data_IF_133499915554
#
_entry.id   IF_133499915554
#
_cell.length_a   1.000
_cell.length_b   1.000
_cell.length_c   1.000
_cell.angle_alpha   90.00
_cell.angle_beta   90.00
_cell.angle_gamma   90.00
#
_symmetry.space_group_name_H-M   'P 1'
#
loop_
_entity.id
_entity.type
_entity.pdbx_description
1 polymer ?
#
# COMPACT_ATOMS: atom_id res chain seq x y z
N UNK A 1 27.41 -101.77 -54.07
CA UNK A 1 26.67 -101.95 -55.45
C UNK A 1 25.11 -101.53 -54.86
N UNK A 2 24.55 -100.89 -54.85
CA UNK A 2 23.24 -100.37 -54.72
C UNK A 2 22.44 -101.22 -53.97
N UNK A 3 21.99 -100.98 -52.54
CA UNK A 3 20.55 -101.47 -51.65
C UNK A 3 19.83 -100.32 -51.74
N UNK A 4 18.56 -100.54 -52.32
CA UNK A 4 17.29 -99.70 -51.94
C UNK A 4 16.66 -100.15 -50.43
N UNK A 5 16.92 -98.89 -49.69
CA UNK A 5 16.20 -99.39 -48.49
C UNK A 5 14.66 -98.86 -48.22
N UNK A 6 13.83 -98.67 -48.54
CA UNK A 6 12.06 -98.85 -48.82
C UNK A 6 11.89 -98.61 -47.05
N UNK A 7 11.44 -97.31 -46.38
CA UNK A 7 11.03 -96.95 -45.26
C UNK A 7 9.43 -96.87 -45.40
N UNK A 8 8.92 -97.51 -44.58
CA UNK A 8 7.50 -97.26 -44.88
C UNK A 8 7.11 -96.09 -43.47
N UNK A 9 6.41 -95.42 -43.85
CA UNK A 9 5.93 -94.25 -43.68
C UNK A 9 4.89 -94.54 -42.52
N UNK A 10 4.64 -94.79 -41.59
CA UNK A 10 3.72 -94.78 -40.27
C UNK A 10 2.65 -93.48 -40.17
N UNK A 11 1.48 -92.75 -40.38
CA UNK A 11 1.31 -91.64 -40.19
C UNK A 11 0.58 -92.03 -38.75
N UNK A 12 1.30 -91.17 -38.14
CA UNK A 12 0.17 -90.82 -36.44
C UNK A 12 -0.19 -89.65 -36.47
N UNK A 13 -1.62 -89.92 -36.58
CA UNK A 13 -2.32 -88.37 -36.36
C UNK A 13 -2.62 -88.11 -34.83
N UNK A 14 -2.08 -86.80 -34.82
CA UNK A 14 -2.50 -86.56 -33.32
C UNK A 14 -3.26 -85.33 -33.44
N UNK A 15 -4.69 -86.12 -32.58
CA UNK A 15 -5.71 -84.53 -32.84
C UNK A 15 -5.13 -83.95 -31.69
N UNK A 16 -4.73 -82.72 -32.14
CA UNK A 16 -4.10 -81.28 -31.04
C UNK A 16 -5.56 -81.12 -30.83
N UNK A 17 -6.26 -81.55 -29.64
CA UNK A 17 -7.69 -80.39 -29.51
C UNK A 17 -7.11 -79.05 -29.14
N UNK A 18 -7.05 -78.23 -29.63
CA UNK A 18 -6.90 -76.37 -29.60
C UNK A 18 -7.74 -75.98 -28.68
N UNK A 19 -7.39 -75.96 -27.13
CA UNK A 19 -8.61 -75.56 -26.14
C UNK A 19 -8.10 -73.83 -25.74
N UNK A 20 -9.27 -73.67 -26.64
CA UNK A 20 -9.15 -71.92 -26.88
C UNK A 20 -9.82 -71.62 -25.35
N UNK A 21 -8.89 -71.39 -24.51
CA UNK A 21 -8.71 -70.60 -23.51
C UNK A 21 -9.41 -69.05 -23.65
N UNK A 22 -10.55 -68.77 -23.74
CA UNK A 22 -11.20 -67.47 -23.94
C UNK A 22 -10.44 -66.71 -22.42
N UNK A 23 -9.34 -66.03 -22.43
CA UNK A 23 -8.94 -65.10 -21.12
C UNK A 23 -10.15 -64.12 -21.42
N UNK A 24 -10.58 -64.65 -20.29
CA UNK A 24 -11.34 -63.06 -19.89
C UNK A 24 -10.40 -62.17 -19.81
N UNK A 25 -10.24 -61.20 -20.50
CA UNK A 25 -9.30 -59.84 -19.92
C UNK A 25 -9.95 -59.34 -18.62
N UNK A 26 -8.96 -60.11 -17.79
CA UNK A 26 -9.60 -59.14 -16.09
C UNK A 26 -9.38 -57.80 -16.68
N UNK A 27 -10.71 -57.07 -16.50
CA UNK A 27 -10.81 -55.67 -16.70
C UNK A 27 -9.59 -55.05 -15.35
N UNK A 28 -8.86 -54.33 -15.75
CA UNK A 28 -7.58 -53.50 -14.66
C UNK A 28 -8.56 -52.88 -13.70
N UNK A 29 -9.14 -53.58 -12.48
CA UNK A 29 -9.81 -52.33 -11.73
C UNK A 29 -9.50 -51.19 -11.89
N UNK A 30 -7.84 -50.91 -11.75
CA UNK A 30 -7.58 -49.12 -11.79
C UNK A 30 -7.66 -48.55 -13.63
N UNK A 31 -8.76 -49.31 -14.32
CA UNK A 31 -8.80 -48.51 -15.37
C UNK A 31 -9.56 -47.48 -15.26
N UNK A 32 -9.50 -46.45 -15.81
CA UNK A 32 -10.28 -45.06 -15.59
C UNK A 32 -11.50 -45.19 -16.40
N UNK A 33 -13.15 -45.55 -15.94
CA UNK A 33 -13.83 -45.79 -16.41
C UNK A 33 -14.53 -44.69 -17.74
N UNK A 34 -13.85 -43.67 -17.95
CA UNK A 34 -14.10 -42.55 -19.09
C UNK A 34 -12.41 -41.53 -19.25
N UNK A 35 -12.58 -41.75 -20.50
CA UNK A 35 -11.06 -41.28 -21.07
C UNK A 35 -10.96 -39.90 -21.46
N UNK A 36 -12.54 -38.94 -21.17
CA UNK A 36 -12.37 -38.01 -21.21
C UNK A 36 -12.29 -37.04 -20.00
N UNK A 37 -11.10 -36.56 -19.41
CA UNK A 37 -11.36 -36.04 -18.38
C UNK A 37 -12.60 -34.77 -17.63
N UNK A 38 -12.89 -34.59 -18.89
CA UNK A 38 -14.11 -33.43 -18.38
C UNK A 38 -15.18 -34.19 -17.97
N UNK A 39 -15.43 -35.58 -18.59
CA UNK A 39 -16.48 -35.87 -18.25
C UNK A 39 -16.51 -36.87 -16.78
N UNK A 40 -15.23 -37.48 -16.89
CA UNK A 40 -14.52 -38.05 -15.92
C UNK A 40 -15.13 -37.49 -14.46
N UNK A 41 -14.57 -36.10 -14.42
CA UNK A 41 -14.72 -35.35 -13.09
C UNK A 41 -15.95 -34.86 -12.97
N UNK A 42 -16.57 -34.38 -14.10
CA UNK A 42 -18.04 -33.95 -13.79
C UNK A 42 -18.59 -34.97 -13.34
N UNK A 43 -18.30 -36.30 -13.33
CA UNK A 43 -19.52 -37.15 -12.72
C UNK A 43 -19.75 -37.04 -11.15
N UNK A 44 -18.70 -36.60 -10.80
CA UNK A 44 -18.92 -36.32 -9.25
C UNK A 44 -18.73 -34.61 -8.96
N UNK A 45 -18.35 -33.54 -9.89
CA UNK A 45 -18.55 -32.63 -9.64
C UNK A 45 -19.86 -32.00 -10.46
N UNK A 46 -20.85 -33.00 -10.71
CA UNK A 46 -22.16 -32.02 -11.02
C UNK A 46 -22.39 -30.37 -11.21
N UNK A 47 -22.26 -30.17 -9.53
CA UNK A 47 -21.88 -28.37 -9.55
C UNK A 47 -21.55 -27.47 -10.42
N UNK A 48 -20.15 -28.14 -10.68
CA UNK A 48 -19.44 -27.52 -11.35
C UNK A 48 -19.73 -27.70 -13.47
N UNK A 49 -21.31 -28.39 -13.57
CA UNK A 49 -21.29 -28.06 -14.87
C UNK A 49 -22.58 -26.68 -15.00
N UNK A 50 -22.84 -26.20 -14.03
CA UNK A 50 -23.16 -24.83 -14.06
C UNK A 50 -22.18 -23.62 -14.18
N UNK A 51 -20.70 -23.66 -13.58
CA UNK A 51 -19.94 -23.08 -13.44
C UNK A 51 -19.71 -22.98 -15.24
N UNK A 52 -19.48 -23.84 -16.07
CA UNK A 52 -19.29 -24.10 -17.24
C UNK A 52 -20.02 -23.28 -17.92
N UNK A 53 -21.24 -22.67 -17.85
CA UNK A 53 -22.27 -22.27 -18.41
C UNK A 53 -22.66 -20.51 -18.43
N UNK A 54 -21.29 -20.07 -17.44
CA UNK A 54 -21.16 -18.40 -17.82
C UNK A 54 -20.88 -18.25 -18.54
N UNK A 55 -20.65 -17.38 -18.76
CA UNK A 55 -20.51 -16.38 -20.29
C UNK A 55 -18.79 -16.46 -20.55
N UNK A 56 -17.84 -16.19 -19.94
CA UNK A 56 -16.37 -16.13 -19.86
C UNK A 56 -15.67 -17.59 -18.89
N UNK A 57 -15.32 -18.43 -19.72
CA UNK A 57 -14.91 -19.75 -19.52
C UNK A 57 -13.40 -19.79 -19.85
N UNK A 58 -12.82 -20.34 -18.78
CA UNK A 58 -11.26 -20.17 -18.78
C UNK A 58 -10.92 -21.58 -19.86
N UNK A 59 -9.98 -21.19 -20.93
CA UNK A 59 -9.85 -22.11 -21.37
C UNK A 59 -9.42 -23.52 -21.04
N UNK A 60 -8.33 -23.61 -19.93
CA UNK A 60 -8.30 -25.03 -19.71
C UNK A 60 -8.91 -25.76 -19.35
N UNK A 61 -10.16 -24.73 -18.11
CA UNK A 61 -11.18 -25.43 -18.10
C UNK A 61 -12.57 -25.57 -19.40
N UNK A 62 -12.28 -25.19 -20.09
CA UNK A 62 -13.08 -25.21 -21.19
C UNK A 62 -12.44 -26.16 -21.94
N UNK A 63 -11.44 -26.58 -21.83
CA UNK A 63 -10.91 -27.98 -22.73
C UNK A 63 -10.85 -28.81 -21.60
N UNK A 64 -11.28 -29.11 -20.77
CA UNK A 64 -11.10 -30.39 -19.92
C UNK A 64 -9.96 -30.45 -19.02
N UNK A 65 -9.33 -29.73 -19.50
CA UNK A 65 -7.65 -29.94 -18.99
C UNK A 65 -7.36 -29.62 -17.46
N UNK A 66 -8.26 -30.49 -16.09
CA UNK A 66 -8.72 -30.29 -15.07
C UNK A 66 -7.21 -30.68 -13.97
N UNK A 67 -6.41 -31.47 -14.70
CA UNK A 67 -5.13 -31.94 -14.18
C UNK A 67 -4.22 -31.51 -14.26
N UNK A 68 -4.26 -30.37 -14.91
CA UNK A 68 -3.22 -29.41 -15.69
C UNK A 68 -3.37 -28.21 -14.26
N UNK A 69 -4.25 -28.45 -13.50
CA UNK A 69 -4.09 -27.53 -11.97
C UNK A 69 -4.26 -28.29 -10.92
N UNK A 70 -5.14 -29.60 -11.24
CA UNK A 70 -5.33 -30.28 -10.09
C UNK A 70 -4.62 -31.66 -9.83
N UNK A 71 -4.07 -32.32 -8.61
CA UNK A 71 -3.90 -33.50 -8.63
C UNK A 71 -5.36 -34.29 -7.91
N UNK A 72 -6.12 -35.20 -8.53
CA UNK A 72 -7.00 -35.83 -8.21
C UNK A 72 -6.60 -37.11 -7.14
N UNK A 73 -5.53 -37.31 -6.83
CA UNK A 73 -5.57 -38.04 -5.60
C UNK A 73 -4.71 -37.35 -4.70
N UNK A 74 -3.81 -36.68 -4.66
CA UNK A 74 -3.38 -36.21 -3.36
C UNK A 74 -2.89 -34.21 -3.65
N UNK A 75 -2.54 -33.57 -2.50
CA UNK A 75 -1.74 -32.28 -2.84
C UNK A 75 -1.47 -31.86 -1.52
N UNK A 76 0.08 -31.08 -1.09
CA UNK A 76 0.06 -30.35 -0.14
C UNK A 76 -0.19 -29.24 -0.10
N UNK A 77 -1.07 -28.69 -1.08
CA UNK A 77 -1.75 -27.49 -1.36
C UNK A 77 -3.05 -27.41 -1.59
N UNK A 78 -3.97 -26.32 -0.78
CA UNK A 78 -5.59 -26.12 -0.66
C UNK A 78 -6.05 -27.12 -1.99
N UNK A 79 -7.35 -26.92 -1.93
CA UNK A 79 -7.64 -27.44 -3.46
C UNK A 79 -7.09 -28.64 -4.23
N UNK A 80 -6.35 -29.44 -3.60
CA UNK A 80 -5.81 -30.43 -4.35
C UNK A 80 -4.67 -29.72 -5.20
N UNK A 81 -3.93 -28.52 -5.30
CA UNK A 81 -3.58 -27.90 -6.48
C UNK A 81 -2.34 -28.39 -6.84
N UNK A 82 -1.55 -28.32 -7.80
CA UNK A 82 -0.41 -29.26 -8.04
C UNK A 82 0.93 -28.46 -7.63
N UNK A 83 0.49 -27.13 -7.37
CA UNK A 83 1.63 -26.31 -6.82
C UNK A 83 0.92 -24.76 -5.95
N UNK A 84 1.92 -24.30 -5.41
CA UNK A 84 1.23 -22.61 -4.77
C UNK A 84 0.46 -22.14 -6.39
N UNK A 85 -0.19 -21.18 -6.22
CA UNK A 85 -1.47 -20.68 -6.91
C UNK A 85 -0.48 -19.69 -7.69
N UNK A 86 0.42 -18.70 -7.36
CA UNK A 86 1.04 -18.23 -8.27
C UNK A 86 2.06 -19.26 -9.06
N UNK A 87 3.08 -19.94 -8.91
CA UNK A 87 3.44 -20.81 -9.60
C UNK A 87 3.00 -21.18 -10.57
N UNK A 88 1.28 -21.55 -10.54
CA UNK A 88 0.43 -22.48 -11.15
C UNK A 88 -0.09 -21.50 -12.32
N UNK A 89 -0.26 -20.29 -12.11
CA UNK A 89 -0.70 -19.11 -12.91
C UNK A 89 0.29 -18.65 -13.61
N UNK A 90 1.46 -18.43 -13.38
CA UNK A 90 2.35 -18.10 -14.03
C UNK A 90 3.11 -19.45 -14.87
N UNK A 91 2.89 -20.38 -14.93
CA UNK A 91 3.55 -21.25 -15.61
C UNK A 91 2.61 -21.29 -17.10
N UNK A 92 1.74 -20.34 -17.07
CA UNK A 92 1.03 -20.21 -18.63
C UNK A 92 1.30 -18.91 -18.59
N UNK A 93 0.67 -18.12 -18.00
CA UNK A 93 0.73 -16.49 -18.19
C UNK A 93 2.07 -15.77 -17.31
N UNK A 94 3.44 -16.18 -18.03
CA UNK A 94 4.39 -15.39 -18.07
C UNK A 94 4.36 -13.81 -18.32
N UNK A 95 4.98 -13.09 -17.42
CA UNK A 95 5.12 -11.71 -18.10
C UNK A 95 3.88 -10.65 -17.41
N UNK A 96 3.51 -10.94 -16.68
CA UNK A 96 1.80 -10.43 -15.88
C UNK A 96 2.92 -9.75 -15.46
N UNK A 97 3.71 -9.67 -14.71
CA UNK A 97 4.55 -8.34 -14.06
C UNK A 97 5.65 -7.80 -14.53
N UNK A 98 5.54 -6.58 -15.38
CA UNK A 98 6.70 -6.27 -16.19
C UNK A 98 8.16 -6.42 -15.64
N UNK A 99 9.07 -7.43 -16.17
CA UNK A 99 10.23 -7.93 -15.56
C UNK A 99 10.91 -6.60 -15.24
N UNK A 100 10.80 -5.41 -15.15
CA UNK A 100 11.13 -3.90 -14.61
C UNK A 100 10.25 -3.03 -14.36
N UNK A 101 9.11 -4.04 -13.36
CA UNK A 101 8.52 -3.22 -12.77
C UNK A 101 8.57 -2.04 -11.99
N UNK A 102 8.58 -0.61 -12.32
CA UNK A 102 8.56 0.28 -11.48
C UNK A 102 7.72 -0.07 -9.71
N UNK A 103 6.43 -0.18 -10.31
CA UNK A 103 5.21 -0.98 -9.17
C UNK A 103 4.68 -2.19 -9.35
N UNK A 104 4.55 -3.38 -8.58
CA UNK A 104 3.59 -4.15 -8.48
C UNK A 104 2.26 -4.26 -7.70
N UNK A 105 1.27 -4.33 -7.96
CA UNK A 105 0.13 -4.79 -6.95
C UNK A 105 0.50 -5.85 -5.85
N UNK A 106 0.14 -5.12 -4.63
CA UNK A 106 1.02 -6.19 -3.85
C UNK A 106 0.70 -7.60 -4.05
N UNK A 107 -0.82 -7.15 -4.23
CA UNK A 107 -1.53 -9.11 -3.96
C UNK A 107 -1.06 -9.56 -5.61
N UNK A 108 -0.53 -8.97 -6.50
CA UNK A 108 -0.34 -9.95 -7.93
C UNK A 108 1.15 -10.22 -7.59
N UNK A 109 1.88 -9.33 -7.23
CA UNK A 109 3.00 -9.80 -6.31
C UNK A 109 3.03 -10.90 -4.96
N UNK A 110 2.00 -11.21 -4.26
CA UNK A 110 1.72 -11.97 -3.19
C UNK A 110 1.34 -13.33 -3.94
N UNK A 111 1.19 -13.23 -5.33
CA UNK A 111 0.49 -14.47 -5.83
C UNK A 111 -0.90 -14.83 -5.73
N UNK A 112 -1.77 -13.92 -5.06
CA UNK A 112 -2.80 -13.84 -4.80
C UNK A 112 -4.38 -13.56 -6.24
N UNK A 113 -3.93 -14.45 -6.97
CA UNK A 113 -4.69 -14.28 -8.12
C UNK A 113 -6.44 -14.28 -8.26
N UNK A 114 -6.72 -15.35 -7.43
CA UNK A 114 -7.99 -15.34 -7.04
C UNK A 114 -9.05 -14.48 -6.64
N UNK A 115 -8.03 -13.45 -5.92
CA UNK A 115 -8.72 -12.25 -5.30
C UNK A 115 -9.36 -11.43 -6.43
N UNK A 116 -9.13 -11.51 -7.19
CA UNK A 116 -9.57 -10.76 -8.38
C UNK A 116 -10.35 -11.65 -9.94
N UNK A 117 -9.53 -12.66 -9.95
CA UNK A 117 -9.79 -13.60 -11.26
C UNK A 117 -10.96 -14.93 -10.79
N UNK A 118 -11.64 -15.28 -11.16
CA UNK A 118 -12.27 -16.92 -11.25
C UNK A 118 -11.27 -17.58 -11.72
N UNK A 119 -10.45 -18.55 -11.60
CA UNK A 119 -9.80 -19.77 -12.44
C UNK A 119 -10.55 -20.24 -12.92
N UNK A 120 -11.92 -20.61 -12.83
CA UNK A 120 -12.76 -21.51 -13.62
C UNK A 120 -13.63 -20.72 -14.42
N UNK A 121 -14.51 -19.51 -14.15
CA UNK A 121 -15.16 -19.31 -15.34
C UNK A 121 -16.06 -17.98 -14.21
N UNK A 122 -16.31 -16.99 -15.18
CA UNK A 122 -17.23 -16.01 -14.59
C UNK A 122 -18.02 -15.20 -15.44
N UNK A 123 -19.48 -14.27 -15.50
CA UNK A 123 -19.85 -13.89 -16.23
C UNK A 123 -19.38 -11.88 -16.60
N UNK A 124 -17.77 -11.65 -16.03
CA UNK A 124 -16.86 -10.90 -16.44
C UNK A 124 -16.05 -11.30 -17.51
N UNK A 125 -15.56 -10.42 -18.22
CA UNK A 125 -14.11 -10.68 -19.36
C UNK A 125 -13.13 -10.38 -18.37
N UNK A 126 -12.29 -11.43 -18.91
CA UNK A 126 -10.88 -11.74 -18.08
C UNK A 126 -11.48 -12.61 -17.05
N UNK A 127 -12.42 -13.37 -16.69
CA UNK A 127 -12.98 -13.77 -15.14
C UNK A 127 -12.73 -13.47 -14.39
N UNK A 128 -13.40 -12.05 -14.20
CA UNK A 128 -13.06 -11.61 -13.46
C UNK A 128 -14.21 -11.56 -12.00
N UNK A 129 -14.01 -11.44 -10.89
CA UNK A 129 -14.80 -11.72 -10.23
C UNK A 129 -16.37 -10.47 -9.68
N UNK A 130 -15.55 -9.48 -10.32
CA UNK A 130 -17.08 -8.48 -10.55
C UNK A 130 -16.77 -7.71 -11.37
N UNK A 131 -17.48 -6.20 -12.24
CA UNK A 131 -17.47 -5.87 -13.44
C UNK A 131 -16.59 -4.29 -12.86
N UNK A 132 -15.85 -4.35 -14.07
CA UNK A 132 -15.37 -2.82 -13.60
C UNK A 132 -14.74 -2.01 -12.73
N UNK A 133 -14.89 -0.92 -12.09
CA UNK A 133 -14.67 0.02 -11.21
C UNK A 133 -14.85 -1.17 -9.41
N UNK A 134 -15.59 -1.28 -9.53
CA UNK A 134 -16.80 -2.83 -8.33
C UNK A 134 -15.70 -3.56 -7.98
N UNK A 135 -14.88 -4.39 -8.55
CA UNK A 135 -13.60 -5.57 -8.54
C UNK A 135 -12.93 -4.41 -7.49
N UNK A 136 -12.22 -3.02 -8.15
CA UNK A 136 -11.14 -2.27 -7.43
C UNK A 136 -11.56 -1.70 -5.98
N UNK A 137 -12.85 -1.11 -5.92
CA UNK A 137 -13.57 -0.12 -5.23
C UNK A 137 -14.21 -1.10 -3.90
N UNK A 138 -14.42 -2.13 -4.13
CA UNK A 138 -14.28 -3.68 -3.04
C UNK A 138 -13.00 -3.57 -2.00
N UNK A 139 -11.62 -3.57 -2.44
CA UNK A 139 -10.64 -3.25 -1.49
C UNK A 139 -10.38 -1.99 -1.08
N UNK A 140 -10.63 -1.12 -2.42
CA UNK A 140 -9.89 0.55 -1.81
C UNK A 140 -11.38 1.41 -1.62
N UNK A 141 -11.83 1.09 -0.57
CA UNK A 141 -12.88 1.61 0.23
C UNK A 141 -12.28 2.80 0.23
N UNK A 142 -11.60 3.95 1.13
CA UNK A 142 -11.08 4.87 1.49
C UNK A 142 -11.30 5.51 -0.24
N UNK A 143 -10.77 5.10 -1.08
CA UNK A 143 -10.59 5.43 -2.56
C UNK A 143 -12.40 5.86 -3.17
N UNK A 144 -13.14 4.53 -3.27
CA UNK A 144 -14.34 4.80 -3.03
C UNK A 144 -15.45 5.73 -2.50
N UNK A 145 -15.15 5.96 -1.37
CA UNK A 145 -15.48 6.67 -0.33
C UNK A 145 -15.21 8.52 -0.72
N UNK A 146 -14.29 8.70 -1.01
CA UNK A 146 -13.30 9.69 -1.88
C UNK A 146 -14.09 10.35 -3.05
N UNK A 147 -14.12 8.99 -4.39
CA UNK A 147 -14.44 9.47 -5.22
C UNK A 147 -16.34 9.36 -5.29
N UNK A 148 -17.11 8.93 -4.19
CA UNK A 148 -18.12 8.91 -4.01
C UNK A 148 -18.68 10.62 -3.52
N UNK A 149 -17.88 11.16 -2.79
CA UNK A 149 -18.14 12.88 -2.42
C UNK A 149 -18.25 13.79 -2.58
N UNK A 150 -16.46 13.45 -3.51
CA UNK A 150 -16.14 14.63 -4.41
C UNK A 150 -17.19 15.21 -5.43
N UNK A 151 -17.61 16.67 -5.27
CA UNK A 151 -18.12 17.54 -5.71
C UNK A 151 -17.99 17.90 -7.27
N UNK A 152 -16.37 17.62 -7.84
CA UNK A 152 -15.78 17.54 -8.84
C UNK A 152 -15.55 15.94 -9.29
N UNK A 153 -16.11 14.93 -9.90
CA UNK A 153 -15.46 13.83 -10.63
C UNK A 153 -14.65 14.51 -11.68
N UNK A 154 -13.57 13.85 -12.40
CA UNK A 154 -13.37 13.22 -13.51
C UNK A 154 -13.01 12.34 -14.18
N UNK A 155 -13.97 12.44 -15.57
CA UNK A 155 -14.75 11.74 -16.23
C UNK A 155 -13.95 10.52 -16.64
N UNK A 156 -13.18 9.97 -16.78
CA UNK A 156 -12.66 9.09 -17.12
C UNK A 156 -12.40 8.29 -16.09
N UNK A 157 -12.71 8.54 -14.79
CA UNK A 157 -12.70 7.32 -13.15
C UNK A 157 -14.27 6.71 -13.50
N UNK A 158 -14.92 7.18 -14.22
CA UNK A 158 -16.76 6.51 -14.59
C UNK A 158 -16.15 5.66 -15.70
N UNK A 159 -15.25 5.90 -16.72
CA UNK A 159 -15.02 4.65 -17.18
C UNK A 159 -14.14 3.50 -17.29
N UNK A 160 -13.43 3.79 -15.89
CA UNK A 160 -12.97 2.88 -15.23
C UNK A 160 -11.27 2.61 -15.12
N UNK A 161 -10.87 2.06 -13.43
CA UNK A 161 -9.62 2.60 -13.21
C UNK A 161 -8.55 1.57 -14.21
N UNK A 162 -8.53 0.70 -14.98
CA UNK A 162 -7.95 0.24 -16.11
C UNK A 162 -7.67 1.47 -16.95
N UNK A 163 -8.58 2.35 -17.06
CA UNK A 163 -7.64 3.67 -18.39
C UNK A 163 -6.49 4.38 -18.04
N UNK A 164 -6.47 4.16 -16.67
CA UNK A 164 -4.77 5.14 -16.31
C UNK A 164 -4.15 4.16 -15.64
N UNK A 165 -4.71 2.73 -14.88
CA UNK A 165 -3.71 1.88 -14.36
C UNK A 165 -3.69 0.89 -14.74
N UNK A 166 -2.69 0.16 -14.47
CA UNK A 166 -2.54 -1.10 -15.12
C UNK A 166 -2.46 -2.07 -13.47
N UNK A 167 -3.66 -2.87 -13.43
CA UNK A 167 -3.68 -3.67 -12.18
C UNK A 167 -2.44 -4.86 -11.88
N UNK A 168 -1.77 -5.43 -12.26
CA UNK A 168 -0.79 -6.06 -12.17
C UNK A 168 0.51 -5.81 -12.32
N UNK A 169 0.86 -4.44 -12.51
CA UNK A 169 2.06 -3.98 -12.46
C UNK A 169 2.40 -2.67 -13.81
N UNK A 170 2.89 -1.79 -13.13
CA UNK A 170 3.93 -1.18 -14.18
C UNK A 170 5.37 -0.80 -14.18
N UNK A 171 5.81 -0.39 -15.13
CA UNK A 171 7.35 -0.62 -15.51
C UNK A 171 7.38 1.36 -15.81
N UNK A 172 6.78 1.64 -15.91
CA UNK A 172 6.08 3.57 -15.89
C UNK A 172 6.39 4.43 -15.27
N UNK A 173 5.64 3.73 -14.04
CA UNK A 173 5.16 4.48 -12.61
C UNK A 173 5.03 3.62 -11.87
N UNK A 174 5.16 4.33 -10.52
CA UNK A 174 4.69 3.92 -8.89
C UNK A 174 3.63 3.49 -8.08
N UNK A 175 2.56 4.23 -9.01
CA UNK A 175 1.22 3.79 -8.96
C UNK A 175 0.79 3.15 -9.99
N UNK A 176 1.10 2.33 -10.40
CA UNK A 176 0.54 1.40 -11.43
C UNK A 176 0.24 2.47 -12.74
N UNK A 177 0.56 3.07 -12.90
CA UNK A 177 0.07 4.12 -14.11
C UNK A 177 0.72 3.25 -15.53
N UNK A 178 -0.44 3.72 -16.16
CA UNK A 178 0.36 2.95 -17.72
C UNK A 178 1.21 3.29 -18.06
N UNK A 179 1.41 5.00 -18.11
CA UNK A 179 2.55 6.06 -18.41
C UNK A 179 2.97 6.75 -17.74
N UNK A 180 3.90 7.45 -17.29
CA UNK A 180 4.39 8.54 -16.32
C UNK A 180 3.74 9.73 -16.36
N UNK A 181 3.58 10.52 -15.45
CA UNK A 181 3.10 11.93 -15.27
C UNK A 181 4.47 12.63 -15.94
N UNK A 182 4.10 13.61 -17.10
CA UNK A 182 2.50 13.95 -17.22
C UNK A 182 2.09 13.35 -18.35
N UNK A 183 2.60 12.90 -19.05
CA UNK A 183 2.58 12.14 -20.47
C UNK A 183 1.34 11.05 -20.61
N UNK A 184 0.53 10.53 -19.61
CA UNK A 184 -0.46 9.72 -19.27
C UNK A 184 -1.47 11.04 -19.41
N UNK A 185 -1.36 12.16 -18.68
CA UNK A 185 -2.25 13.57 -18.53
C UNK A 185 -2.92 14.09 -20.37
N UNK A 186 -1.50 13.71 -20.98
CA UNK A 186 -1.20 14.78 -22.26
C UNK A 186 -1.84 13.75 -23.23
N UNK A 187 -2.42 12.22 -23.30
CA UNK A 187 -3.05 11.75 -24.03
C UNK A 187 -4.40 11.96 -24.17
N UNK A 188 -5.27 12.86 -23.62
CA UNK A 188 -6.27 13.88 -23.72
C UNK A 188 -5.91 15.23 -23.50
N UNK A 189 -5.30 15.59 -22.40
CA UNK A 189 -5.34 16.89 -22.06
C UNK A 189 -4.39 18.11 -23.24
N UNK A 190 -4.96 18.90 -23.90
CA UNK A 190 -3.73 19.57 -25.31
C UNK A 190 -3.09 20.47 -24.47
N UNK A 191 -1.70 20.62 -24.29
CA UNK A 191 -0.72 21.17 -23.29
C UNK A 191 -0.86 22.65 -24.16
N UNK A 192 -0.85 22.78 -25.84
CA UNK A 192 -0.78 24.17 -26.12
C UNK A 192 -1.91 24.71 -26.41
N UNK A 193 -3.57 23.99 -26.46
CA UNK A 193 -4.75 24.63 -26.71
C UNK A 193 -4.82 26.10 -25.60
N UNK A 194 -5.30 27.10 -26.75
CA UNK A 194 -5.07 28.33 -25.77
C UNK A 194 -5.67 28.42 -24.41
N UNK A 195 -6.62 27.23 -24.12
CA UNK A 195 -7.72 27.26 -23.08
C UNK A 195 -6.55 26.71 -21.81
N UNK A 196 -5.73 25.71 -22.08
CA UNK A 196 -4.67 25.29 -21.51
C UNK A 196 -3.97 26.10 -20.51
N UNK A 197 -3.23 26.68 -21.69
CA UNK A 197 -2.13 27.77 -21.42
C UNK A 197 -2.55 29.01 -20.79
N UNK A 198 -3.86 29.25 -20.88
CA UNK A 198 -4.39 30.77 -20.48
C UNK A 198 -4.43 30.07 -18.68
N UNK A 199 -5.06 29.00 -18.59
CA UNK A 199 -5.52 28.77 -17.28
C UNK A 199 -4.35 28.06 -16.17
N UNK A 200 -2.83 27.90 -17.09
CA UNK A 200 -1.80 27.93 -16.33
C UNK A 200 -0.92 29.24 -16.47
N UNK A 201 -1.04 30.20 -16.80
CA UNK A 201 -0.77 31.75 -16.44
C UNK A 201 0.20 31.73 -17.91
N UNK A 202 0.46 31.19 -19.11
CA UNK A 202 1.31 30.75 -19.96
C UNK A 202 2.71 29.54 -19.18
N UNK A 203 2.55 29.23 -18.39
CA UNK A 203 3.97 28.39 -17.40
C UNK A 203 3.72 27.42 -18.28
N UNK A 204 5.14 26.82 -18.84
CA UNK A 204 5.08 25.40 -19.52
C UNK A 204 4.98 24.42 -18.73
N UNK A 205 4.01 24.20 -18.08
CA UNK A 205 3.41 23.06 -17.32
C UNK A 205 3.36 21.65 -18.14
N UNK A 206 3.30 21.41 -19.64
CA UNK A 206 3.29 20.57 -20.26
C UNK A 206 4.46 19.55 -19.56
N UNK A 207 5.41 19.81 -18.90
CA UNK A 207 6.76 19.22 -17.94
C UNK A 207 6.19 18.88 -17.16
N UNK A 208 5.47 19.55 -16.43
CA UNK A 208 5.66 19.71 -14.66
C UNK A 208 4.56 17.90 -14.33
N UNK A 209 5.02 17.88 -12.72
CA UNK A 209 3.48 16.69 -12.47
C UNK A 209 2.53 17.49 -12.19
N UNK A 210 1.39 17.17 -12.92
CA UNK A 210 0.30 17.56 -12.91
C UNK A 210 -0.36 17.62 -11.19
N UNK A 211 -0.23 16.20 -11.28
CA UNK A 211 -1.03 15.68 -9.57
C UNK A 211 -0.20 16.28 -8.59
N UNK A 212 0.57 17.36 -8.47
CA UNK A 212 1.43 17.98 -7.49
C UNK A 212 0.19 19.24 -7.21
N UNK A 213 -0.94 19.40 -8.08
CA UNK A 213 -1.48 20.26 -7.95
C UNK A 213 -3.15 20.13 -7.90
N UNK A 214 -3.40 18.84 -8.91
CA UNK A 214 -4.85 18.26 -9.26
C UNK A 214 -5.50 16.70 -8.55
N UNK A 215 -5.74 16.01 -8.31
CA UNK A 215 -6.51 15.29 -7.55
C UNK A 215 -6.73 14.23 -9.36
N UNK A 216 -6.65 13.56 -9.75
CA UNK A 216 -7.36 12.82 -11.10
C UNK A 216 -8.46 12.14 -10.64
N UNK A 217 -8.44 11.92 -9.51
CA UNK A 217 -9.92 11.04 -9.44
C UNK A 217 -11.14 12.10 -8.75
N UNK A 218 -11.12 12.97 -8.16
CA UNK A 218 -12.12 13.88 -8.24
C UNK A 218 -11.74 14.78 -6.65
N UNK A 219 -12.55 15.97 -6.82
CA UNK A 219 -12.37 16.53 -5.86
C UNK A 219 -13.01 17.65 -5.05
N UNK A 220 -12.89 18.29 -4.08
CA UNK A 220 -14.43 19.41 -3.94
C UNK A 220 -13.88 21.13 -4.18
N UNK A 221 -12.69 21.17 -4.79
CA UNK A 221 -11.94 21.84 -5.54
C UNK A 221 -12.32 22.42 -7.15
N UNK A 222 -12.52 23.28 -8.04
CA UNK A 222 -12.88 23.15 -8.88
C UNK A 222 -11.49 22.74 -9.87
N UNK A 223 -11.95 22.68 -10.93
CA UNK A 223 -10.09 22.06 -11.83
C UNK A 223 -9.66 20.75 -10.82
N UNK A 224 -10.65 20.20 -10.01
CA UNK A 224 -9.63 19.10 -9.73
C UNK A 224 -8.24 19.55 -8.83
N UNK A 225 -8.50 20.55 -8.23
CA UNK A 225 -7.46 21.03 -7.57
C UNK A 225 -7.39 20.42 -6.05
N UNK A 226 -6.17 19.95 -5.56
CA UNK A 226 -6.23 19.37 -4.09
C UNK A 226 -7.20 19.98 -3.08
N UNK A 227 -7.39 19.60 -2.20
CA UNK A 227 -8.19 20.09 -1.15
C UNK A 227 -8.06 21.23 -0.43
N UNK A 228 -6.90 21.22 -0.30
CA UNK A 228 -6.25 22.76 0.78
C UNK A 228 -5.33 23.26 -0.58
N UNK A 229 -5.52 24.63 -0.91
CA UNK A 229 -4.61 24.93 -1.86
C UNK A 229 -3.71 26.29 -1.07
N UNK A 230 -2.96 26.83 -1.69
CA UNK A 230 -2.23 27.70 -0.87
C UNK A 230 -3.12 28.96 -1.87
N UNK A 231 -3.42 29.90 -0.99
CA UNK A 231 -4.08 31.39 -1.51
C UNK A 231 -3.34 32.05 -2.64
N UNK A 232 -1.97 31.87 -2.96
CA UNK A 232 -1.67 32.59 -3.92
C UNK A 232 -1.77 31.47 -5.42
N UNK A 233 -1.65 30.20 -4.89
CA UNK A 233 -1.89 29.62 -6.32
C UNK A 233 -3.69 29.55 -6.73
N UNK A 234 -3.96 29.58 -5.67
CA UNK A 234 -6.21 29.76 -6.53
C UNK A 234 -6.64 31.07 -6.34
N UNK A 235 -5.53 31.69 -7.02
CA UNK A 235 -5.49 33.26 -7.01
C UNK A 235 -4.51 33.81 -8.26
N UNK A 236 -3.87 32.53 -8.84
CA UNK A 236 -3.16 32.45 -10.17
C UNK A 236 -1.78 33.08 -9.94
N UNK A 237 -1.69 33.83 -8.65
CA UNK A 237 -0.40 34.40 -8.45
C UNK A 237 0.82 33.74 -8.78
N UNK A 238 1.15 33.57 -10.01
CA UNK A 238 2.79 32.56 -9.77
C UNK A 238 4.09 33.22 -9.51
N UNK A 239 3.91 34.13 -10.54
CA UNK A 239 4.91 35.17 -9.93
C UNK A 239 5.19 35.98 -9.06
N UNK A 240 4.60 35.66 -7.58
CA UNK A 240 4.73 35.99 -6.76
C UNK A 240 6.08 35.24 -5.87
N UNK A 241 6.41 34.24 -6.44
CA UNK A 241 7.67 32.81 -6.01
C UNK A 241 8.18 32.75 -7.29
N UNK A 242 7.78 32.32 -8.21
CA UNK A 242 8.18 32.03 -10.07
C UNK A 242 8.99 33.08 -10.63
N UNK A 243 9.41 32.71 -11.03
CA UNK A 243 10.00 33.84 -12.41
C UNK A 243 9.16 34.02 -13.13
N UNK A 244 8.98 34.57 -14.31
CA UNK A 244 8.01 34.94 -15.34
C UNK A 244 8.49 33.75 -16.27
N UNK A 245 7.08 33.20 -16.81
CA UNK A 245 6.86 32.32 -17.90
C UNK A 245 7.56 32.02 -18.90
N UNK A 246 7.84 33.56 -19.32
CA UNK A 246 8.54 33.99 -21.03
C UNK A 246 10.34 33.70 -19.73
N UNK A 247 10.69 33.63 -19.10
CA UNK A 247 12.36 33.94 -18.50
C UNK A 247 12.76 32.22 -18.91
N UNK A 248 14.38 32.15 -19.08
CA UNK A 248 14.83 30.89 -19.27
C UNK A 248 14.72 30.03 -18.16
N UNK A 249 14.36 30.09 -16.88
CA UNK A 249 13.69 29.52 -15.78
C UNK A 249 12.46 29.95 -15.39
N UNK A 250 11.44 29.40 -15.71
CA UNK A 250 9.92 30.28 -15.49
C UNK A 250 9.74 29.42 -14.34
N UNK A 251 10.25 27.85 -13.64
CA UNK A 251 10.16 27.33 -12.83
C UNK A 251 10.94 27.65 -11.33
N UNK A 252 12.39 28.36 -11.65
CA UNK A 252 13.04 28.76 -10.69
C UNK A 252 12.08 29.93 -9.46
N UNK A 253 12.66 29.88 -8.54
CA UNK A 253 11.93 30.83 -7.49
C UNK A 253 12.81 31.47 -7.01
N UNK A 254 11.77 33.18 -6.86
CA UNK A 254 12.67 34.45 -6.77
C UNK A 254 13.73 34.61 -6.04
N UNK A 255 13.55 33.69 -4.94
CA UNK A 255 14.44 33.48 -3.56
C UNK A 255 14.42 32.34 -2.57
N UNK A 256 15.82 31.65 -2.38
CA UNK A 256 16.18 30.34 -2.28
C UNK A 256 15.23 29.91 -0.68
N UNK A 257 14.63 29.00 -0.36
CA UNK A 257 14.86 28.76 0.84
C UNK A 257 13.40 29.63 1.65
N UNK A 258 13.55 29.36 3.12
CA UNK A 258 12.94 30.39 3.65
C UNK A 258 12.31 31.39 3.39
N UNK A 259 13.30 32.48 2.54
CA UNK A 259 13.55 33.64 2.31
C UNK A 259 12.12 34.37 1.19
N UNK A 260 11.73 32.97 0.42
CA UNK A 260 10.77 33.32 -0.29
C UNK A 260 9.41 33.46 0.53
N UNK A 261 9.31 32.52 1.77
CA UNK A 261 8.16 32.17 2.58
C UNK A 261 7.82 33.49 2.94
N UNK A 262 9.03 34.24 3.81
CA UNK A 262 9.17 34.95 4.17
C UNK A 262 8.20 35.88 4.05
N UNK A 263 8.23 36.61 2.62
CA UNK A 263 8.14 38.20 2.35
C UNK A 263 6.12 37.99 2.70
N UNK A 264 5.66 36.82 3.13
CA UNK A 264 4.14 36.56 3.66
C UNK A 264 3.86 36.48 4.57
N UNK A 265 5.15 35.31 5.25
CA UNK A 265 4.92 34.50 6.42
C UNK A 265 6.20 35.34 7.34
N UNK A 266 6.55 36.54 7.59
CA UNK A 266 7.11 36.97 8.23
C UNK A 266 7.45 36.68 9.74
N UNK A 267 5.99 36.72 10.19
CA UNK A 267 6.12 36.39 11.77
C UNK A 267 6.44 35.01 12.07
N UNK A 268 5.74 34.17 11.18
CA UNK A 268 5.71 32.68 11.81
C UNK A 268 7.38 32.71 10.97
N UNK A 269 8.30 32.61 10.33
CA UNK A 269 9.73 32.82 9.72
C UNK A 269 10.48 33.09 11.41
N UNK A 270 10.46 34.79 11.95
CA UNK A 270 10.90 35.42 12.70
C UNK A 270 10.98 34.63 13.81
N UNK A 271 9.47 33.85 14.53
CA UNK A 271 9.25 33.60 15.50
C UNK A 271 9.70 32.22 15.67
N UNK A 272 9.78 30.89 14.47
CA UNK A 272 10.68 30.48 14.45
C UNK A 272 12.08 30.13 14.34
N UNK A 273 12.78 30.86 13.85
CA UNK A 273 14.09 31.01 13.56
C UNK A 273 15.08 31.83 15.30
N UNK A 274 13.99 32.28 15.94
CA UNK A 274 14.01 32.62 17.37
C UNK A 274 14.35 31.88 18.29
N UNK A 275 13.68 30.64 18.00
CA UNK A 275 13.84 29.19 19.23
C UNK A 275 15.08 29.05 19.45
N UNK A 276 15.44 28.63 20.63
CA UNK A 276 16.30 27.96 20.76
C UNK A 276 16.75 26.96 20.35
N UNK A 277 15.33 25.56 20.37
CA UNK A 277 15.61 24.39 19.87
C UNK A 277 14.88 24.65 18.09
N UNK A 278 15.76 24.55 17.22
CA UNK A 278 15.35 24.51 15.91
C UNK A 278 14.65 23.33 15.23
N UNK A 279 13.60 22.71 14.72
CA UNK A 279 13.87 21.65 13.94
C UNK A 279 14.76 21.29 12.82
N UNK A 280 15.58 20.65 12.66
CA UNK A 280 16.54 20.27 12.14
C UNK A 280 16.11 20.86 9.79
N UNK A 281 15.04 20.30 9.93
CA UNK A 281 14.55 20.32 8.36
C UNK A 281 14.21 21.59 7.89
N UNK A 282 13.89 22.50 9.07
CA UNK A 282 13.07 23.98 9.08
C UNK A 282 14.80 24.59 8.38
N UNK A 283 16.06 24.75 8.98
CA UNK A 283 16.98 24.94 8.66
C UNK A 283 17.85 24.65 7.80
N UNK A 284 17.22 23.90 6.77
CA UNK A 284 17.87 22.88 5.73
C UNK A 284 17.42 24.15 4.47
N UNK A 285 18.15 23.42 3.44
CA UNK A 285 18.31 24.20 2.22
C UNK A 285 17.02 24.35 1.66
N UNK A 286 16.15 23.23 1.73
CA UNK A 286 14.67 23.09 1.37
C UNK A 286 14.02 23.49 2.06
N UNK A 287 14.00 23.91 3.39
CA UNK A 287 13.50 24.72 4.80
C UNK A 287 11.90 23.88 4.59
N UNK A 288 10.65 24.98 4.79
CA UNK A 288 9.50 24.83 4.72
C UNK A 288 9.28 23.92 3.55
N UNK A 289 9.45 23.33 2.42
CA UNK A 289 9.30 22.53 1.17
C UNK A 289 9.70 21.26 1.98
N UNK A 290 10.50 21.15 2.86
CA UNK A 290 10.46 19.61 3.21
C UNK A 290 9.47 18.85 3.70
N UNK A 291 8.41 19.58 4.27
CA UNK A 291 7.02 19.37 5.28
C UNK A 291 6.06 19.75 4.34
N UNK A 292 5.69 20.77 3.62
CA UNK A 292 4.77 21.07 2.72
C UNK A 292 5.22 21.19 1.23
N UNK A 293 4.16 21.10 0.87
CA UNK A 293 3.68 21.16 -0.56
C UNK A 293 3.32 23.03 -0.71
N UNK A 294 3.82 23.88 -1.41
CA UNK A 294 3.35 25.46 -1.87
C UNK A 294 2.33 25.40 -2.76
N UNK A 295 2.05 24.73 -3.28
CA UNK A 295 0.94 24.76 -4.27
C UNK A 295 -0.35 24.17 -3.95
N UNK A 296 -0.76 22.61 -3.47
CA UNK A 296 -1.62 22.20 -3.34
C UNK A 296 -1.50 21.03 -2.10
N UNK A 297 -2.21 20.51 -1.61
CA UNK A 297 -2.49 19.30 -0.50
C UNK A 297 -3.71 18.38 -0.32
N UNK A 298 -3.44 17.27 -0.21
CA UNK A 298 -4.98 16.41 0.13
C UNK A 298 -5.15 16.81 1.42
N UNK A 299 -3.81 16.92 2.11
CA UNK A 299 -3.96 17.33 4.13
C UNK A 299 -4.01 18.65 4.68
N UNK A 300 -4.53 18.94 5.27
CA UNK A 300 -4.76 20.16 5.58
C UNK A 300 -3.00 20.96 6.00
N UNK A 301 -2.75 21.88 5.92
CA UNK A 301 -2.12 23.49 6.00
C UNK A 301 -1.04 22.62 5.33
N UNK A 302 -0.96 22.24 4.02
CA UNK A 302 -0.04 21.84 2.78
C UNK A 302 0.27 20.75 2.99
N UNK A 303 0.35 20.19 4.02
CA UNK A 303 1.01 18.51 4.23
C UNK A 303 1.41 17.60 3.12
N UNK A 304 2.71 17.62 2.88
CA UNK A 304 2.85 16.81 2.08
C UNK A 304 2.08 15.18 2.23
N UNK A 305 2.47 14.56 2.98
CA UNK A 305 1.42 13.59 4.03
C UNK A 305 0.74 13.84 5.17
N UNK A 306 -0.09 12.61 5.57
CA UNK A 306 -0.72 12.99 7.04
C UNK A 306 0.99 12.61 7.97
N UNK A 307 0.41 13.15 9.07
CA UNK A 307 1.75 12.77 10.13
C UNK A 307 2.47 11.99 10.46
N UNK A 308 1.89 11.08 10.72
CA UNK A 308 2.97 9.71 10.73
C UNK A 308 3.25 8.93 9.46
N UNK A 309 3.30 9.63 8.50
CA UNK A 309 3.77 9.28 6.82
C UNK A 309 4.58 10.37 7.02
N UNK A 310 4.64 11.52 7.59
CA UNK A 310 5.27 12.35 6.89
C UNK A 310 6.94 12.15 7.66
N UNK A 311 6.28 12.18 9.32
CA UNK A 311 7.34 12.26 10.15
C UNK A 311 8.46 11.13 9.91
N UNK A 312 7.55 10.08 9.83
CA UNK A 312 8.15 8.61 9.67
C UNK A 312 9.06 8.56 8.44
N UNK A 313 9.22 9.41 7.09
CA UNK A 313 10.18 9.32 6.31
C UNK A 313 11.45 10.13 7.46
N UNK A 314 11.63 10.57 8.14
CA UNK A 314 13.12 10.82 9.01
C UNK A 314 12.77 9.85 9.93
N UNK A 315 11.81 9.63 11.13
CA UNK A 315 12.05 9.12 12.08
C UNK A 315 11.13 7.50 11.85
N UNK A 316 11.89 7.19 11.59
CA UNK A 316 10.94 5.39 10.89
C UNK A 316 11.55 4.89 11.90
N UNK A 317 12.74 4.84 12.65
CA UNK A 317 12.72 4.13 13.76
C UNK A 317 11.31 4.17 15.15
N UNK A 318 11.49 5.34 14.99
CA UNK A 318 10.35 6.25 16.52
C UNK A 318 8.98 5.14 16.12
N UNK A 319 8.16 5.78 15.07
CA UNK A 319 7.09 4.88 14.34
C UNK A 319 7.28 3.30 14.58
N UNK A 320 8.59 2.21 14.03
CA UNK A 320 8.68 0.92 14.47
C UNK A 320 8.26 0.87 15.68
N UNK A 321 9.31 1.65 17.02
CA UNK A 321 9.03 1.34 18.41
C UNK A 321 6.98 1.46 18.79
N UNK A 322 6.49 2.51 18.33
CA UNK A 322 5.51 2.58 18.53
C UNK A 322 4.54 1.34 18.17
N UNK A 323 4.81 0.77 16.77
CA UNK A 323 4.27 0.08 15.91
C UNK A 323 4.50 -1.46 17.11
N UNK A 324 5.49 -1.48 17.64
CA UNK A 324 5.15 -2.97 18.59
C UNK A 324 4.94 -2.52 20.16
N UNK A 325 4.66 -1.16 20.26
CA UNK A 325 4.34 -1.24 21.77
C UNK A 325 2.86 -1.43 22.19
N UNK A 326 2.90 -2.38 23.57
CA UNK A 326 1.85 -2.85 23.70
C UNK A 326 0.29 -1.67 24.46
N UNK A 327 0.89 -0.96 25.00
CA UNK A 327 0.03 0.30 25.48
C UNK A 327 0.27 1.78 25.28
N UNK A 328 -0.18 2.31 23.98
CA UNK A 328 -0.05 3.69 23.65
C UNK A 328 -0.54 4.44 24.04
N UNK A 329 -0.02 5.76 23.95
CA UNK A 329 -0.91 7.24 24.21
C UNK A 329 -1.81 6.80 23.32
N UNK A 330 -2.72 7.84 23.45
CA UNK A 330 -3.99 8.10 22.32
C UNK A 330 -3.77 8.59 21.44
N UNK A 331 -3.36 9.88 21.50
CA UNK A 331 -2.89 10.80 20.59
C UNK A 331 -1.64 10.49 19.31
N UNK A 332 -0.50 9.32 20.49
CA UNK A 332 0.68 8.26 19.35
C UNK A 332 -0.60 7.15 18.71
N UNK A 333 -1.58 6.71 19.22
CA UNK A 333 -2.20 6.05 18.32
C UNK A 333 -2.62 6.41 17.20
N UNK A 334 -3.39 7.67 17.66
CA UNK A 334 -4.06 8.45 16.30
C UNK A 334 -3.26 9.05 15.30
N UNK A 335 -1.59 9.04 15.73
CA UNK A 335 -0.96 9.81 14.91
C UNK A 335 -0.94 11.03 14.65
N UNK A 336 -1.63 12.10 15.92
CA UNK A 336 -1.22 12.99 15.94
C UNK A 336 0.00 13.55 16.93
N UNK A 337 1.01 13.50 16.16
CA UNK A 337 2.75 13.60 16.53
C UNK A 337 2.47 15.12 16.83
N UNK A 338 2.22 16.45 16.24
CA UNK A 338 2.04 17.76 16.66
C UNK A 338 1.17 18.00 18.26
N UNK A 339 0.51 17.08 18.62
CA UNK A 339 -0.30 17.10 19.56
C UNK A 339 0.67 17.55 20.89
N UNK A 340 1.93 16.81 21.03
CA UNK A 340 2.83 16.95 21.84
C UNK A 340 4.34 18.10 21.25
N UNK A 341 4.09 17.86 19.88
CA UNK A 341 5.81 18.78 19.09
C UNK A 341 5.37 19.62 18.98
N UNK A 342 6.50 20.58 18.65
CA UNK A 342 6.42 21.47 17.57
C UNK A 342 7.74 21.19 16.95
N UNK A 343 6.29 21.17 15.42
CA UNK A 343 7.35 20.51 13.84
C UNK A 343 8.35 21.75 13.76
N UNK A 344 8.42 22.76 14.31
CA UNK A 344 9.21 24.01 13.94
C UNK A 344 10.54 24.18 14.25
N UNK A 345 10.21 24.21 15.59
CA UNK A 345 10.85 24.79 16.52
C UNK A 345 9.92 24.75 18.52
N UNK A 346 11.17 24.70 19.81
CA UNK A 346 10.67 24.55 20.51
C UNK A 346 11.55 25.55 21.70
N UNK A 347 11.11 25.68 22.65
CA UNK A 347 11.67 26.59 23.60
C UNK A 347 12.35 25.33 24.58
N UNK A 348 11.93 24.20 24.72
CA UNK A 348 12.14 22.53 25.48
C UNK A 348 12.70 21.65 24.53
N UNK A 349 13.74 20.76 25.61
CA UNK A 349 13.90 19.58 24.44
C UNK A 349 12.95 18.65 24.03
N UNK A 350 13.34 17.84 22.92
CA UNK A 350 12.58 17.01 22.12
C UNK A 350 11.49 17.87 21.92
N UNK A 351 11.63 19.12 21.26
CA UNK A 351 10.18 20.03 20.30
C UNK A 351 9.42 20.38 21.19
N UNK A 352 8.75 19.58 22.27
CA UNK A 352 7.76 19.45 23.08
C UNK A 352 7.15 21.05 23.04
N UNK A 353 5.47 21.25 22.39
CA UNK A 353 5.36 22.52 22.65
C UNK A 353 4.33 23.06 23.35
N UNK A 354 5.19 23.29 24.97
CA UNK A 354 4.99 23.28 25.82
C UNK A 354 6.44 24.34 26.59
N UNK A 355 6.25 25.26 27.63
CA UNK A 355 7.60 25.71 28.50
C UNK A 355 8.42 24.71 29.22
N UNK A 356 7.44 23.29 29.78
CA UNK A 356 7.67 22.40 29.85
C UNK A 356 6.99 20.75 29.98
N UNK A 357 7.41 19.98 30.85
CA UNK A 357 6.46 18.70 30.49
C UNK A 357 5.59 18.47 31.16
N UNK A 358 5.59 19.48 32.10
CA UNK A 358 3.97 19.25 33.40
C UNK A 358 3.27 20.10 33.30
N UNK A 359 3.46 21.35 31.51
CA UNK A 359 2.80 22.52 31.15
C UNK A 359 2.01 21.35 30.00
N UNK A 360 2.88 20.72 29.28
CA UNK A 360 2.20 20.08 28.17
C UNK A 360 1.56 19.24 28.54
N UNK A 361 1.72 18.17 29.76
CA UNK A 361 0.36 16.89 30.01
C UNK A 361 -0.31 17.57 30.67
N UNK A 362 0.09 18.76 31.10
CA UNK A 362 -1.74 19.13 31.87
C UNK A 362 -2.81 19.74 30.71
N UNK A 363 -2.38 19.95 29.47
CA UNK A 363 -3.20 20.28 28.49
C UNK A 363 -4.57 19.73 28.43
N UNK A 364 -3.94 18.38 28.95
CA UNK A 364 -5.37 17.33 28.52
C UNK A 364 -5.23 16.61 29.94
N UNK A 365 -4.89 16.34 30.87
CA UNK A 365 -4.50 15.63 32.37
C UNK A 365 -4.42 16.62 33.49
N UNK A 366 -5.43 16.57 34.35
CA UNK A 366 -5.67 17.19 35.46
C UNK A 366 -4.27 16.14 36.92
N UNK A 367 -3.27 16.68 36.70
CA UNK A 367 -2.10 16.01 37.33
C UNK A 367 -2.13 15.92 38.96
N UNK A 368 -2.99 16.82 39.25
CA UNK A 368 -3.40 17.24 40.86
C UNK A 368 -3.56 16.45 42.10
N UNK A 369 -4.70 15.39 40.72
CA UNK A 369 -5.10 14.36 41.63
C UNK A 369 -4.76 13.11 41.28
N UNK A 370 -3.31 13.17 41.00
CA UNK A 370 -2.62 12.04 40.27
C UNK A 370 -1.36 11.13 41.38
N UNK A 371 -1.13 12.13 42.35
CA UNK A 371 -0.25 11.85 43.23
C UNK A 371 0.25 12.56 44.45
N UNK A 372 0.56 12.38 45.50
CA UNK A 372 1.10 13.08 46.54
C UNK A 372 2.75 13.21 46.35
N UNK A 373 3.25 12.49 45.46
CA UNK A 373 4.29 12.92 44.49
C UNK A 373 4.87 14.27 44.23
N UNK A 374 5.85 14.83 44.95
CA UNK A 374 6.38 15.97 44.18
C UNK A 374 6.68 15.97 42.90
N UNK A 375 6.28 17.29 41.80
CA UNK A 375 6.56 17.29 40.72
C UNK A 375 6.60 18.41 40.03
N UNK A 376 7.44 18.90 39.17
CA UNK A 376 7.58 20.07 38.56
C UNK A 376 9.12 20.82 39.37
N UNK A 377 8.98 22.24 39.39
CA UNK A 377 10.21 22.93 39.26
C UNK A 377 10.57 22.67 40.87
N UNK A 378 9.73 22.36 42.08
CA UNK A 378 10.39 22.60 43.61
C UNK A 378 10.99 20.72 43.79
N UNK A 379 10.68 19.80 42.38
CA UNK A 379 10.90 18.41 42.47
C UNK A 379 11.83 18.23 41.89
N UNK A 380 13.28 18.31 42.67
CA UNK A 380 14.72 17.75 42.02
C UNK A 380 14.64 16.17 42.06
N UNK A 381 15.04 15.42 40.68
CA UNK A 381 15.44 14.26 40.29
C UNK A 381 16.89 13.61 41.30
N UNK A 382 16.03 12.58 42.27
CA UNK A 382 17.74 12.21 42.72
C UNK A 382 18.49 11.71 42.23
N UNK A 383 18.22 11.06 41.07
CA UNK A 383 19.43 10.62 40.33
C UNK A 383 20.43 11.37 39.35
N UNK A 384 19.88 13.10 38.98
CA UNK A 384 20.31 14.11 39.02
C UNK A 384 19.93 15.24 39.29
N UNK A 385 20.31 15.81 40.12
CA UNK A 385 20.27 17.40 40.27
C UNK A 385 19.94 18.45 39.36
N UNK A 386 20.52 18.07 38.34
CA UNK A 386 19.84 19.33 37.05
C UNK A 386 18.96 18.96 36.03
N UNK A 387 17.90 17.70 36.96
CA UNK A 387 16.66 17.63 36.38
C UNK A 387 15.80 17.39 37.39
N UNK A 388 14.43 17.83 36.99
CA UNK A 388 12.96 17.74 37.82
C UNK A 388 12.98 16.46 37.53
N UNK A 389 11.62 16.42 38.77
CA UNK A 389 10.83 15.08 38.51
C UNK A 389 9.39 15.73 37.83
N UNK A 390 9.33 15.04 36.59
CA UNK A 390 8.03 15.56 36.14
C UNK A 390 7.20 14.40 35.66
N UNK A 391 6.51 14.10 34.51
CA UNK A 391 5.34 13.18 34.18
C UNK A 391 6.14 11.70 33.53
N UNK A 392 7.56 12.51 32.71
CA UNK A 392 8.46 11.48 31.91
C UNK A 392 9.11 10.91 32.81
N UNK A 393 9.13 11.26 34.11
CA UNK A 393 10.18 10.51 35.11
C UNK A 393 9.66 8.84 36.20
N UNK A 394 8.42 8.90 35.61
CA UNK A 394 7.48 8.10 35.50
C UNK A 394 6.62 6.78 34.74
N UNK A 395 6.28 7.91 33.29
CA UNK A 395 5.60 7.59 32.19
C UNK A 395 6.81 8.16 30.71
N UNK A 396 5.89 7.02 30.27
CA UNK A 396 6.38 7.09 29.06
C UNK A 396 5.55 7.49 27.63
N UNK A 397 5.67 8.94 27.03
CA UNK A 397 5.02 9.74 26.32
C UNK A 397 4.33 8.86 25.32
N UNK A 398 5.14 8.55 24.35
CA UNK A 398 4.85 7.36 23.81
C UNK A 398 4.62 6.07 23.47
N UNK A 399 4.41 5.00 24.77
CA UNK A 399 4.01 4.15 25.35
C UNK A 399 5.18 3.01 25.38
N UNK A 400 4.43 2.42 26.37
CA UNK A 400 5.09 0.80 27.39
C UNK A 400 4.43 -0.02 26.72
N UNK A 401 4.98 -1.19 27.32
CA UNK A 401 4.45 -2.45 27.38
C UNK A 401 4.05 -2.42 28.71
N UNK A 402 3.77 -1.78 29.76
CA UNK A 402 3.13 -1.79 30.99
C UNK A 402 1.85 -0.46 30.66
N UNK A 403 1.05 -1.16 31.51
CA UNK A 403 -0.54 -0.27 32.23
C UNK A 403 -0.07 0.99 32.34
N UNK A 404 -0.65 2.13 31.94
CA UNK A 404 -0.48 3.24 32.90
C UNK A 404 0.53 4.23 31.45
N UNK A 405 1.22 3.27 30.93
CA UNK A 405 2.47 3.53 30.33
C UNK A 405 3.83 4.12 31.04
N UNK A 406 3.69 3.33 32.30
CA UNK A 406 4.39 3.04 33.26
C UNK A 406 6.24 2.46 32.91
N UNK A 407 6.96 3.42 32.85
CA UNK A 407 8.74 2.72 33.12
C UNK A 407 8.94 1.60 33.35
N UNK A 408 8.19 0.64 34.56
CA UNK A 408 8.07 -0.13 35.10
C UNK A 408 7.11 -1.09 35.14
N UNK A 409 7.05 -2.87 35.60
CA UNK A 409 5.98 -3.57 35.57
C UNK A 409 5.28 -3.22 36.88
N UNK A 410 5.78 -3.01 38.00
CA UNK A 410 5.36 -2.83 39.24
C UNK A 410 5.81 -1.51 39.91
N UNK A 411 5.21 -0.85 40.67
CA UNK A 411 5.27 0.14 41.59
C UNK A 411 6.00 -0.10 42.18
N UNK A 412 7.25 -1.32 42.89
CA UNK A 412 7.98 -1.10 43.60
C UNK A 412 9.51 -1.09 42.58
N UNK A 413 9.67 -1.27 41.79
CA UNK A 413 10.36 -1.48 40.59
C UNK A 413 10.41 0.12 40.09
N UNK A 414 9.52 0.88 39.85
CA UNK A 414 9.36 2.03 39.45
C UNK A 414 9.84 3.14 40.64
N UNK A 415 9.43 2.72 41.77
CA UNK A 415 9.68 3.67 42.97
C UNK A 415 11.01 3.44 43.18
N UNK A 416 12.11 2.19 43.30
CA UNK A 416 13.16 1.90 43.40
C UNK A 416 14.07 2.82 42.68
N UNK A 417 13.43 2.64 41.45
CA UNK A 417 14.89 3.50 40.60
C UNK A 417 15.22 4.72 40.81
N UNK A 418 14.78 5.39 41.68
CA UNK A 418 15.02 6.99 42.90
C UNK A 418 14.66 6.49 43.82
N UNK A 419 14.66 5.71 44.74
CA UNK A 419 14.93 5.22 45.96
C UNK A 419 15.07 3.85 46.62
N UNK A 420 16.19 3.88 46.03
CA UNK A 420 17.05 2.23 46.03
C UNK A 420 17.18 1.90 46.97
N UNK A 421 17.33 2.81 48.30
CA UNK A 421 17.30 2.34 49.49
C UNK A 421 15.84 1.07 50.04
N UNK A 422 14.70 1.02 49.28
CA UNK A 422 13.78 0.33 49.47
C UNK A 422 14.12 -1.21 48.68
N UNK A 423 15.05 -0.99 47.30
CA UNK A 423 15.30 -1.87 46.63
C UNK A 423 16.18 -3.17 47.38
N UNK A 424 15.27 -4.37 47.55
CA UNK A 424 15.81 -5.77 48.19
C UNK A 424 16.54 -6.63 47.06
#
# INVERSE_FOLDING_TARGET
MRSRLTIACVSVVVLLGVYVSTARSQQNPYRLTETDQKKLCLTCHTDFAQILKKKFVHTAVKNGQCSGCHDAHVSSHGQLLLTGTRQLCVGCHAGIIPAKAKSAHQVVADGDCTKCHDPHASDNPANLLAKGNDLCLGCHKDLAASVAKAKYAHSPVAGGCVTCHDPHGSAASVALLKEAVPSLCLNCHQPDSPEFVARHMKYPVAKAMCTSCHDPHGSDQPALLLNDVHPPVAKRLCEQCHERPDSATPFATRKPGYELCRDCHADLVKTTLAKPRLHWPVADRKGCVNCHNPHASRNAKLLKAPEPTLCGSCHADTLKRIAITAVKHEPVADGTCTACHSPHGADVGYLLDAESVVALCSKCHDYKTHSAHPIGDKAVDPRNKNLRVDCLSCHKGHGTEFKWMLLAASNLELCTRCHKQFAR
#
